data_IF_006914009844
#
_entry.id   IF_006914009844
#
_cell.length_a   1.000
_cell.length_b   1.000
_cell.length_c   1.000
_cell.angle_alpha   90.00
_cell.angle_beta   90.00
_cell.angle_gamma   90.00
#
_symmetry.space_group_name_H-M   'P 1'
#
loop_
_entity.id
_entity.type
_entity.pdbx_description
1 polymer ?
#
# COMPACT_ATOMS: atom_id res chain seq x y z
N UNK A 1 26.43 -9.45 4.45
CA UNK A 1 25.39 -9.69 3.79
C UNK A 1 24.60 -8.67 2.95
N UNK A 2 24.42 -9.44 1.37
CA UNK A 2 24.34 -8.46 0.14
C UNK A 2 22.95 -7.62 0.57
N UNK A 3 22.67 -6.18 0.83
CA UNK A 3 21.41 -5.38 0.58
C UNK A 3 20.79 -5.47 -0.80
N UNK A 4 20.69 -6.23 -1.40
CA UNK A 4 20.18 -6.33 -2.53
C UNK A 4 18.77 -6.37 -2.06
N UNK A 5 17.91 -5.40 -3.41
CA UNK A 5 16.70 -5.71 -3.28
C UNK A 5 15.83 -6.55 -4.06
N UNK A 6 15.13 -7.16 -3.55
CA UNK A 6 14.60 -8.61 -3.80
C UNK A 6 13.20 -8.12 -4.80
N UNK A 7 13.43 -8.39 -6.16
CA UNK A 7 11.90 -8.10 -6.52
C UNK A 7 11.62 -9.23 -7.17
N UNK A 8 9.88 -9.11 -6.56
CA UNK A 8 9.02 -10.05 -6.21
C UNK A 8 7.79 -9.45 -7.83
N UNK A 9 7.09 -10.51 -8.26
CA UNK A 9 5.99 -10.18 -8.79
C UNK A 9 4.52 -10.21 -7.63
N UNK A 10 3.68 -9.66 -7.62
CA UNK A 10 2.10 -9.43 -7.17
C UNK A 10 1.68 -10.17 -7.81
N UNK A 11 1.98 -11.12 -8.95
CA UNK A 11 1.11 -11.72 -10.03
C UNK A 11 1.62 -13.05 -9.96
N UNK A 12 1.42 -13.77 -9.93
CA UNK A 12 2.25 -15.58 -10.07
C UNK A 12 2.63 -15.62 -11.60
N UNK A 13 2.48 -15.10 -12.45
CA UNK A 13 3.55 -14.56 -14.01
C UNK A 13 4.81 -14.33 -13.78
N UNK A 14 5.84 -15.14 -13.71
CA UNK A 14 7.82 -14.33 -13.96
C UNK A 14 7.30 -14.51 -15.64
N UNK A 15 6.55 -14.66 -16.67
CA UNK A 15 6.72 -14.59 -17.92
C UNK A 15 5.64 -12.56 -18.59
N UNK A 16 5.03 -12.31 -17.56
CA UNK A 16 4.29 -11.05 -17.64
C UNK A 16 6.04 -10.38 -17.40
N UNK A 17 7.27 -10.28 -17.80
CA UNK A 17 8.25 -9.10 -17.52
C UNK A 17 8.00 -7.69 -17.27
N UNK A 18 6.78 -7.35 -18.41
CA UNK A 18 6.11 -5.70 -18.42
C UNK A 18 5.39 -5.07 -17.07
N UNK A 19 4.98 -6.75 -16.43
CA UNK A 19 3.71 -6.05 -15.34
C UNK A 19 2.28 -5.45 -15.67
N UNK A 20 2.24 -5.67 -16.93
CA UNK A 20 1.19 -5.09 -17.87
C UNK A 20 -0.28 -5.93 -17.30
N UNK A 21 -0.08 -7.31 -16.64
CA UNK A 21 -0.51 -8.45 -16.41
C UNK A 21 -1.23 -9.00 -17.57
N UNK A 22 -0.87 -9.34 -19.13
CA UNK A 22 -0.65 -9.85 -19.99
C UNK A 22 0.26 -10.55 -20.32
N UNK A 23 0.33 -11.51 -20.56
CA UNK A 23 1.67 -12.06 -21.21
C UNK A 23 1.68 -12.42 -22.72
N UNK A 24 2.29 -11.20 -23.50
CA UNK A 24 1.75 -11.04 -24.88
C UNK A 24 3.49 -10.74 -25.71
N UNK A 25 3.24 -10.13 -26.58
CA UNK A 25 4.50 -10.05 -27.98
C UNK A 25 5.30 -8.72 -27.11
N UNK A 26 4.64 -8.15 -26.21
CA UNK A 26 5.61 -6.70 -25.53
C UNK A 26 6.52 -7.53 -24.44
N UNK A 27 6.07 -8.64 -23.88
CA UNK A 27 6.80 -10.06 -22.73
C UNK A 27 8.16 -9.89 -23.99
N UNK A 28 8.07 -10.51 -24.70
CA UNK A 28 8.93 -11.01 -25.67
C UNK A 28 9.79 -10.05 -26.07
N UNK A 29 9.63 -9.13 -26.56
CA UNK A 29 10.03 -7.83 -27.02
C UNK A 29 11.02 -7.52 -25.58
N UNK A 30 10.88 -7.97 -24.58
CA UNK A 30 11.46 -6.74 -24.07
C UNK A 30 12.76 -8.12 -23.72
N UNK A 31 12.09 -9.44 -23.45
CA UNK A 31 13.39 -10.73 -23.09
C UNK A 31 14.47 -10.26 -24.44
N UNK A 32 13.97 -10.28 -25.50
CA UNK A 32 14.19 -10.30 -26.75
C UNK A 32 15.69 -8.93 -27.04
N UNK A 33 14.78 -7.89 -26.38
CA UNK A 33 15.94 -6.82 -26.15
C UNK A 33 16.63 -6.86 -25.86
N UNK A 34 17.62 -8.13 -25.14
CA UNK A 34 18.74 -8.37 -24.24
C UNK A 34 19.21 -9.79 -24.43
N UNK A 35 18.46 -9.63 -25.90
CA UNK A 35 19.28 -11.31 -26.22
C UNK A 35 20.68 -11.81 -25.99
N UNK A 36 21.42 -12.62 -25.80
CA UNK A 36 23.06 -13.24 -25.74
C UNK A 36 23.05 -12.59 -24.75
N UNK A 37 22.38 -12.33 -23.61
CA UNK A 37 23.50 -11.25 -22.53
C UNK A 37 23.55 -12.58 -21.00
N UNK A 38 24.67 -12.34 -20.77
CA UNK A 38 24.72 -13.39 -19.66
C UNK A 38 25.03 -12.68 -18.79
N UNK A 39 24.74 -13.69 -16.92
CA UNK A 39 25.37 -12.94 -15.65
C UNK A 39 26.43 -12.31 -15.58
N UNK A 40 26.63 -11.32 -15.39
CA UNK A 40 27.69 -10.02 -15.32
C UNK A 40 28.23 -9.21 -16.34
N UNK A 41 27.31 -9.72 -17.23
CA UNK A 41 27.42 -8.20 -18.58
C UNK A 41 26.89 -7.39 -18.30
N UNK A 42 27.16 -5.83 -18.80
CA UNK A 42 26.52 -4.46 -18.30
C UNK A 42 24.89 -4.50 -18.73
N UNK A 43 24.45 -5.10 -19.92
CA UNK A 43 23.58 -5.39 -20.33
C UNK A 43 22.10 -6.68 -19.60
N UNK A 44 22.85 -7.50 -18.97
CA UNK A 44 22.44 -8.35 -18.16
C UNK A 44 21.05 -7.92 -17.30
N UNK A 45 19.95 -8.42 -17.35
CA UNK A 45 18.99 -7.72 -16.91
C UNK A 45 18.43 -9.16 -15.89
N UNK A 46 18.39 -9.16 -14.69
CA UNK A 46 17.90 -11.07 -14.05
C UNK A 46 16.80 -11.04 -13.91
N UNK A 47 15.59 -10.19 -14.30
CA UNK A 47 14.52 -10.47 -14.65
C UNK A 47 14.06 -11.11 -15.80
N UNK A 48 15.01 -11.16 -16.69
CA UNK A 48 14.43 -11.43 -18.12
C UNK A 48 15.26 -13.07 -18.43
N UNK A 49 16.32 -13.54 -17.49
CA UNK A 49 16.31 -15.06 -17.31
C UNK A 49 15.49 -15.61 -16.88
N UNK A 50 14.57 -16.28 -17.51
CA UNK A 50 13.14 -16.88 -16.63
C UNK A 50 13.98 -18.14 -16.42
N UNK A 51 14.63 -18.65 -16.83
CA UNK A 51 14.45 -20.25 -16.11
C UNK A 51 16.01 -20.26 -15.37
N UNK A 52 16.22 -19.62 -15.14
CA UNK A 52 17.54 -19.09 -14.36
C UNK A 52 19.11 -19.52 -14.20
N UNK A 53 19.32 -19.76 -15.30
CA UNK A 53 20.41 -20.27 -16.04
C UNK A 53 22.02 -19.62 -16.10
N UNK A 54 21.00 -18.49 -16.44
CA UNK A 54 21.98 -17.21 -16.53
C UNK A 54 22.50 -16.62 -17.44
N UNK A 55 21.64 -17.24 -18.91
CA UNK A 55 21.78 -16.57 -20.23
C UNK A 55 20.49 -16.38 -20.66
N UNK A 56 20.21 -14.47 -21.26
CA UNK A 56 19.18 -14.88 -21.69
C UNK A 56 19.39 -14.97 -23.02
N UNK A 57 18.90 -15.74 -23.23
CA UNK A 57 18.49 -16.65 -24.69
C UNK A 57 17.12 -17.06 -24.95
N UNK A 58 17.05 -18.31 -26.16
CA UNK A 58 15.81 -18.78 -26.82
C UNK A 58 14.96 -19.46 -25.76
N UNK A 59 15.54 -19.75 -24.56
CA UNK A 59 14.13 -20.82 -23.83
C UNK A 59 13.91 -19.36 -22.82
N UNK A 60 14.33 -18.43 -22.56
CA UNK A 60 13.70 -17.32 -21.69
C UNK A 60 12.01 -17.02 -22.87
N UNK A 61 12.90 -16.39 -23.91
CA UNK A 61 11.94 -16.10 -24.95
C UNK A 61 10.80 -17.40 -25.48
N UNK A 62 10.82 -18.42 -25.37
CA UNK A 62 10.20 -19.85 -25.19
C UNK A 62 9.47 -20.06 -23.96
N UNK A 63 9.60 -19.58 -22.66
CA UNK A 63 9.02 -19.59 -21.90
C UNK A 63 8.14 -18.55 -22.03
N UNK A 64 8.46 -17.36 -21.96
CA UNK A 64 7.23 -16.68 -22.68
C UNK A 64 6.01 -16.65 -23.18
N UNK A 65 6.89 -17.35 -24.49
CA UNK A 65 5.74 -17.94 -25.49
C UNK A 65 4.82 -19.31 -25.37
N UNK A 66 5.38 -19.52 -24.26
CA UNK A 66 4.60 -21.17 -23.47
C UNK A 66 3.62 -20.57 -23.08
N UNK A 67 3.41 -19.35 -22.20
CA UNK A 67 2.59 -18.20 -21.54
C UNK A 67 1.45 -17.37 -21.60
N UNK A 68 1.39 -17.44 -23.32
CA UNK A 68 0.93 -16.83 -24.33
C UNK A 68 -0.40 -16.26 -23.94
N UNK A 69 -1.17 -14.99 -23.47
CA UNK A 69 -2.59 -14.96 -22.77
C UNK A 69 -2.53 -15.22 -21.98
N UNK A 70 -2.21 -15.44 -21.21
CA UNK A 70 -2.02 -15.77 -19.53
C UNK A 70 -2.39 -14.19 -19.30
N UNK A 71 -3.13 -13.96 -18.13
CA UNK A 71 -3.23 -13.07 -17.55
C UNK A 71 -3.27 -13.02 -15.94
N UNK A 72 -2.74 -12.30 -15.16
CA UNK A 72 -2.97 -12.18 -13.87
C UNK A 72 -3.51 -11.19 -12.86
N UNK A 73 -4.73 -10.30 -13.77
CA UNK A 73 -5.34 -9.09 -13.58
C UNK A 73 -5.88 -9.85 -12.30
N UNK A 74 -6.07 -9.37 -11.31
CA UNK A 74 -6.55 -9.46 -9.84
C UNK A 74 -5.82 -10.78 -9.20
N UNK A 75 -4.93 -11.22 -9.15
CA UNK A 75 -4.08 -12.24 -8.51
C UNK A 75 -3.99 -11.82 -6.87
N UNK A 76 -4.99 -11.65 -6.19
CA UNK A 76 -4.79 -11.30 -4.93
C UNK A 76 -3.97 -12.59 -4.22
N UNK A 77 -4.07 -13.58 -4.55
CA UNK A 77 -2.98 -14.52 -3.95
C UNK A 77 -1.76 -14.71 -4.35
N UNK A 78 -1.11 -14.30 -5.54
CA UNK A 78 0.25 -13.59 -5.64
C UNK A 78 0.83 -12.44 -4.78
N UNK A 79 -0.06 -11.57 -4.79
CA UNK A 79 -0.08 -10.45 -3.58
C UNK A 79 0.00 -10.89 -2.15
N UNK A 80 -0.70 -11.63 -1.61
CA UNK A 80 -0.35 -12.43 -0.50
C UNK A 80 0.63 -13.14 -0.61
N UNK A 81 0.84 -13.91 -1.24
CA UNK A 81 2.57 -14.85 -1.38
C UNK A 81 3.64 -13.68 -1.41
N UNK A 82 3.68 -13.01 -2.45
CA UNK A 82 4.89 -11.93 -2.44
C UNK A 82 5.09 -11.63 -1.42
N UNK A 83 3.39 -10.42 -0.26
CA UNK A 83 3.81 -10.03 0.72
C UNK A 83 4.61 -11.19 2.02
N UNK A 84 4.28 -12.21 1.93
CA UNK A 84 4.70 -13.66 2.79
C UNK A 84 6.09 -13.74 2.44
N UNK A 85 6.34 -13.70 1.07
CA UNK A 85 7.64 -13.90 0.72
C UNK A 85 8.72 -12.85 1.18
N UNK A 86 8.30 -11.23 1.19
CA UNK A 86 9.56 -10.22 1.76
C UNK A 86 9.21 -10.30 2.93
N UNK A 87 8.24 -10.90 3.68
CA UNK A 87 8.32 -11.06 5.16
C UNK A 87 9.81 -12.35 5.76
N UNK A 88 9.75 -13.02 4.78
CA UNK A 88 10.24 -14.13 4.71
C UNK A 88 11.98 -14.01 4.71
N UNK A 89 12.25 -12.77 3.70
CA UNK A 89 13.79 -12.52 4.10
C UNK A 89 14.26 -11.44 4.29
N UNK A 90 12.91 -11.25 5.22
CA UNK A 90 13.75 -10.71 6.80
C UNK A 90 14.01 -9.14 6.12
N UNK A 91 15.82 -9.03 6.62
CA UNK A 91 16.57 -7.74 6.99
C UNK A 91 17.01 -7.34 4.87
N UNK A 92 16.29 -6.44 4.58
CA UNK A 92 16.48 -6.31 3.26
C UNK A 92 15.70 -5.30 2.55
N UNK A 93 15.39 -4.78 1.24
CA UNK A 93 14.53 -3.78 0.87
C UNK A 93 13.39 -5.22 -0.27
N UNK A 94 12.19 -5.66 0.14
CA UNK A 94 11.69 -6.11 -1.06
C UNK A 94 10.87 -5.00 -1.93
N UNK A 95 10.75 -5.42 -3.02
CA UNK A 95 9.73 -4.50 -4.31
C UNK A 95 9.31 -5.18 -4.98
N UNK A 96 7.83 -5.32 -4.34
CA UNK A 96 6.59 -5.92 -5.30
C UNK A 96 6.04 -5.11 -6.47
N UNK A 97 6.05 -5.67 -7.52
CA UNK A 97 5.32 -4.85 -8.35
C UNK A 97 4.15 -5.48 -8.98
N UNK A 98 3.21 -4.53 -8.88
CA UNK A 98 1.96 -5.11 -9.16
C UNK A 98 1.58 -4.95 -10.66
N UNK A 99 0.71 -5.92 -11.25
CA UNK A 99 0.08 -6.15 -12.84
C UNK A 99 -0.50 -4.42 -12.17
N UNK A 100 -1.03 -4.35 -13.75
CA UNK A 100 -2.26 -3.44 -13.75
C UNK A 100 -3.18 -3.88 -13.12
N UNK A 101 -4.37 -3.16 -13.11
CA UNK A 101 -5.94 -3.96 -12.41
C UNK A 101 -5.98 -3.98 -11.15
N UNK A 102 -7.28 -4.98 -10.82
CA UNK A 102 -8.09 -5.11 -9.35
C UNK A 102 -7.83 -5.85 -8.70
N UNK A 103 -6.94 -6.08 -7.83
CA UNK A 103 -7.27 -6.93 -6.68
C UNK A 103 -8.01 -6.73 -5.56
N UNK A 104 -9.08 -7.55 -5.45
CA UNK A 104 -10.01 -7.78 -5.09
C UNK A 104 -10.22 -8.29 -3.93
N UNK A 105 -9.57 -7.85 -2.55
CA UNK A 105 -9.65 -8.77 -1.25
C UNK A 105 -11.35 -9.21 -1.03
N UNK A 106 -11.89 -10.73 -0.96
CA UNK A 106 -12.92 -11.32 -0.75
C UNK A 106 -12.89 -11.68 1.09
N UNK A 107 -12.01 -11.83 1.66
CA UNK A 107 -12.05 -12.56 2.95
C UNK A 107 -10.34 -11.63 3.99
N UNK A 108 -10.45 -11.93 5.17
CA UNK A 108 -9.64 -11.79 6.25
C UNK A 108 -8.63 -12.74 6.08
N UNK A 109 -7.27 -11.85 5.60
CA UNK A 109 -6.12 -12.73 6.11
C UNK A 109 -5.77 -13.21 7.42
N UNK A 110 -5.86 -11.86 8.04
CA UNK A 110 -5.05 -12.22 9.62
C UNK A 110 -5.84 -11.20 10.24
N UNK A 111 -6.47 -11.66 11.65
CA UNK A 111 -6.92 -10.69 12.39
C UNK A 111 -8.30 -9.82 11.79
N UNK A 112 -7.47 -8.33 12.05
CA UNK A 112 -8.81 -7.58 11.02
C UNK A 112 -8.20 -7.14 9.63
N UNK A 113 -6.79 -7.67 9.22
CA UNK A 113 -6.54 -7.43 7.40
C UNK A 113 -6.79 -7.93 6.46
N UNK A 114 -7.17 -7.52 5.29
CA UNK A 114 -6.97 -8.64 4.12
C UNK A 114 -6.04 -8.89 3.75
N UNK A 115 -4.50 -8.22 4.03
CA UNK A 115 -3.28 -8.62 3.32
C UNK A 115 -2.29 -9.18 4.75
N UNK A 116 -1.20 -9.93 4.29
CA UNK A 116 -0.51 -10.58 5.74
C UNK A 116 0.30 -8.99 6.48
N UNK A 117 0.55 -9.16 7.72
CA UNK A 117 1.05 -8.00 8.38
C UNK A 117 2.63 -7.85 7.80
N UNK A 118 2.57 -6.63 7.74
CA UNK A 118 4.23 -5.64 7.14
C UNK A 118 4.66 -5.62 8.62
N UNK A 119 6.07 -6.63 8.20
CA UNK A 119 7.15 -6.86 9.46
C UNK A 119 8.39 -6.46 8.96
N UNK A 120 8.71 -6.58 7.53
CA UNK A 120 9.84 -6.16 7.00
C UNK A 120 9.60 -4.72 6.23
N UNK A 121 10.83 -4.39 5.69
CA UNK A 121 10.54 -3.38 4.55
C UNK A 121 10.60 -4.11 3.34
N UNK A 122 9.27 -3.35 2.86
CA UNK A 122 8.82 -3.83 1.30
C UNK A 122 8.12 -2.26 0.90
N UNK A 123 8.68 -2.39 -0.80
CA UNK A 123 8.29 -1.18 -1.48
C UNK A 123 6.72 -2.06 -2.36
N UNK A 124 5.72 -1.36 -2.63
CA UNK A 124 5.04 -2.13 -3.46
C UNK A 124 4.71 -0.60 -4.60
N UNK A 125 5.08 -1.19 -5.78
CA UNK A 125 4.54 0.05 -7.25
C UNK A 125 3.71 -0.94 -7.43
N UNK A 126 2.87 0.14 -7.61
CA UNK A 126 0.93 0.14 -8.25
C UNK A 126 0.83 -0.42 -9.52
N UNK A 127 1.58 0.38 -10.20
CA UNK A 127 1.39 0.64 -11.66
C UNK A 127 -0.15 1.01 -12.38
N UNK A 128 -0.61 1.63 -11.52
CA UNK A 128 -2.15 2.45 -11.27
C UNK A 128 -3.04 0.95 -10.80
N UNK A 129 -2.43 0.05 -10.39
CA UNK A 129 -3.11 -1.13 -9.74
C UNK A 129 -4.36 -0.14 -8.46
N UNK A 130 -5.81 -0.90 -8.23
CA UNK A 130 -6.14 -0.82 -7.10
C UNK A 130 -6.51 -2.14 -6.51
N UNK A 131 -6.02 -1.63 -5.22
CA UNK A 131 -6.14 -3.24 -4.11
C UNK A 131 -7.80 -2.59 -3.34
N UNK A 132 -8.37 -3.44 -2.99
CA UNK A 132 -9.69 -2.83 -2.76
C UNK A 132 -10.34 -4.20 -2.33
N UNK A 133 -10.99 -3.54 -0.80
CA UNK A 133 -11.98 -4.36 -0.31
C UNK A 133 -13.42 -4.66 -1.26
N UNK A 134 -13.63 -5.84 -1.48
CA UNK A 134 -15.14 -6.20 -1.91
C UNK A 134 -16.37 -5.87 -0.73
N UNK A 135 -17.25 -5.17 -1.52
CA UNK A 135 -18.35 -4.17 -0.58
C UNK A 135 -19.02 -5.79 0.16
N UNK A 136 -19.28 -7.01 -0.59
CA UNK A 136 -19.91 -7.79 -0.06
C UNK A 136 -18.82 -8.83 1.06
N UNK A 137 -18.08 -8.58 0.89
CA UNK A 137 -16.73 -9.32 2.10
C UNK A 137 -17.60 -9.13 4.03
N UNK A 138 -16.77 -9.88 4.51
CA UNK A 138 -16.76 -9.19 6.25
C UNK A 138 -15.89 -7.73 6.50
N UNK A 139 -16.29 -7.10 7.04
CA UNK A 139 -15.02 -6.28 7.35
C UNK A 139 -13.89 -6.74 8.19
N UNK A 140 -12.76 -5.66 7.03
CA UNK A 140 -11.28 -5.48 7.30
C UNK A 140 -10.88 -4.32 6.98
N UNK A 141 -9.71 -4.16 7.42
CA UNK A 141 -9.03 -3.13 7.16
C UNK A 141 -7.81 -3.83 6.06
N UNK A 142 -7.34 -2.77 4.71
CA UNK A 142 -6.33 -3.88 3.82
C UNK A 142 -5.21 -4.18 4.43
N UNK A 143 -4.22 -2.78 4.97
CA UNK A 143 -2.81 -3.06 5.71
C UNK A 143 -2.68 -3.20 6.95
N UNK A 144 -1.82 -3.97 7.94
CA UNK A 144 -1.09 -3.30 9.12
C UNK A 144 0.44 -3.66 9.16
N UNK A 145 0.85 -2.25 10.16
CA UNK A 145 2.70 -2.33 9.68
C UNK A 145 2.83 -2.15 11.17
N UNK A 146 3.84 -2.97 11.72
CA UNK A 146 4.16 -3.41 12.80
C UNK A 146 5.22 -2.28 12.99
N UNK A 147 5.81 -2.13 14.52
CA UNK A 147 6.96 -1.29 14.46
C UNK A 147 8.57 -1.58 14.11
N UNK A 148 8.44 -2.78 13.44
CA UNK A 148 9.90 -3.69 12.66
C UNK A 148 9.46 -3.37 11.21
N UNK A 149 7.81 -2.97 10.53
CA UNK A 149 7.66 -2.49 9.45
C UNK A 149 7.96 -1.66 8.56
N UNK A 150 7.92 -1.71 7.44
CA UNK A 150 8.28 -0.18 6.51
C UNK A 150 7.42 -0.51 5.06
N UNK A 151 6.20 0.38 5.12
CA UNK A 151 5.93 0.08 3.84
C UNK A 151 5.81 1.61 2.84
N UNK A 152 6.28 1.40 1.43
CA UNK A 152 6.21 2.13 0.49
C UNK A 152 5.20 1.76 -0.28
N UNK A 153 4.29 2.44 -0.40
CA UNK A 153 3.02 2.35 -1.35
C UNK A 153 3.07 3.54 -2.66
N UNK A 154 3.45 2.86 -3.63
CA UNK A 154 3.83 4.16 -5.08
C UNK A 154 2.83 3.63 -6.25
N UNK A 155 1.84 4.68 -6.39
CA UNK A 155 1.19 4.77 -7.68
C UNK A 155 -0.09 3.56 -7.38
N UNK A 156 -0.86 3.36 -6.56
CA UNK A 156 -1.84 2.27 -6.62
C UNK A 156 -3.10 3.47 -5.99
N UNK A 157 -4.01 2.36 -5.81
CA UNK A 157 -5.16 3.02 -4.83
C UNK A 157 -5.38 2.06 -3.79
N UNK A 158 -5.78 2.08 -2.76
CA UNK A 158 -6.30 1.59 -1.74
C UNK A 158 -7.78 2.16 -1.62
N UNK A 159 -8.83 1.29 -1.49
CA UNK A 159 -10.47 1.70 -1.35
C UNK A 159 -11.41 0.36 -0.62
N UNK A 160 -12.58 1.35 -0.05
CA UNK A 160 -13.05 0.28 0.52
C UNK A 160 -13.02 -0.24 1.54
N UNK A 161 -11.73 -0.55 2.50
CA UNK A 161 -11.10 -0.75 3.60
C UNK A 161 -12.37 -0.62 4.33
N UNK A 162 -12.84 -1.51 5.39
CA UNK A 162 -13.41 -1.23 6.49
C UNK A 162 -13.39 -1.85 7.38
N UNK A 163 -13.41 -1.80 8.43
CA UNK A 163 -13.13 -2.03 9.69
C UNK A 163 -13.72 -1.70 10.89
N UNK A 164 -14.14 -2.68 11.96
CA UNK A 164 -14.80 -2.30 13.70
C UNK A 164 -13.49 -2.08 14.39
N UNK A 165 -12.38 -2.11 13.87
CA UNK A 165 -11.36 -1.32 14.86
C UNK A 165 -10.88 0.00 14.36
N UNK A 166 -9.50 -0.17 14.37
CA UNK A 166 -8.03 1.54 13.52
C UNK A 166 -8.05 1.62 12.07
N UNK A 167 -8.07 2.22 11.81
CA UNK A 167 -7.49 2.34 10.51
C UNK A 167 -8.39 1.71 9.02
N UNK A 168 -8.60 1.99 8.30
CA UNK A 168 -9.67 1.99 7.48
C UNK A 168 -9.29 1.40 6.59
N UNK A 169 -8.19 1.75 5.70
CA UNK A 169 -7.33 1.28 4.68
C UNK A 169 -6.18 0.82 5.62
N UNK A 170 -5.42 1.86 6.24
CA UNK A 170 -3.95 1.34 7.25
C UNK A 170 -3.91 1.19 8.56
N UNK A 171 -4.17 0.47 9.09
CA UNK A 171 -3.23 0.71 10.53
C UNK A 171 -1.21 0.39 10.66
N UNK A 172 -1.08 1.40 10.98
CA UNK A 172 0.36 1.81 11.27
C UNK A 172 0.73 1.75 12.76
N UNK A 173 1.28 0.72 13.14
CA UNK A 173 1.57 0.35 14.86
C UNK A 173 2.86 0.43 15.28
N UNK A 174 3.51 2.26 15.06
CA UNK A 174 4.59 2.14 15.33
C UNK A 174 5.33 2.09 14.68
N UNK A 175 5.00 1.30 13.15
CA UNK A 175 6.45 1.26 12.07
C UNK A 175 6.24 2.42 11.27
N UNK A 176 6.53 2.29 9.85
CA UNK A 176 6.96 3.46 8.67
C UNK A 176 6.10 3.25 7.74
N UNK A 177 5.17 3.87 7.79
CA UNK A 177 4.13 4.34 6.14
C UNK A 177 4.72 5.27 5.36
N UNK A 178 5.14 5.13 4.01
CA UNK A 178 5.51 5.90 2.87
C UNK A 178 4.11 5.83 1.70
N UNK A 179 3.82 7.05 1.52
CA UNK A 179 2.37 7.12 0.22
C UNK A 179 2.98 8.03 -0.76
N UNK A 180 3.42 7.31 -1.75
CA UNK A 180 3.69 8.45 -3.42
C UNK A 180 2.64 8.17 -3.92
N UNK A 181 2.61 9.12 -5.27
CA UNK A 181 2.22 9.19 -6.01
C UNK A 181 0.27 8.13 -6.13
N UNK A 182 0.12 8.09 -5.07
CA UNK A 182 -1.28 6.97 -4.64
C UNK A 182 -2.42 7.74 -4.11
N UNK A 183 -3.48 6.66 -4.48
CA UNK A 183 -4.59 7.09 -3.79
C UNK A 183 -5.66 6.15 -2.61
N UNK A 184 -5.68 7.06 -1.35
CA UNK A 184 -6.95 6.02 -0.36
C UNK A 184 -8.58 6.75 -0.26
N UNK A 185 -9.01 5.97 -0.55
CA UNK A 185 -10.41 6.23 -0.86
C UNK A 185 -11.35 5.41 -0.23
N UNK A 186 -12.29 6.27 -0.14
CA UNK A 186 -13.34 5.27 0.22
C UNK A 186 -13.27 4.61 1.27
N UNK A 187 -12.86 4.69 2.24
CA UNK A 187 -11.86 3.83 3.41
C UNK A 187 -12.71 3.81 4.67
N UNK A 188 -13.45 3.17 5.25
CA UNK A 188 -13.81 3.53 7.08
C UNK A 188 -13.46 2.55 7.96
N UNK A 189 -13.21 3.20 8.82
CA UNK A 189 -13.18 2.57 10.30
C UNK A 189 -14.46 3.05 11.04
N UNK A 190 -14.99 2.31 11.92
CA UNK A 190 -16.26 1.91 12.96
C UNK A 190 -15.65 1.77 14.27
N UNK A 191 -14.61 1.88 14.40
CA UNK A 191 -14.40 1.34 16.07
C UNK A 191 -15.23 1.99 17.11
N UNK A 192 -15.99 1.19 17.76
CA UNK A 192 -16.93 1.81 18.51
C UNK A 192 -16.55 1.42 20.15
N UNK A 193 -14.96 1.41 20.47
CA UNK A 193 -14.55 1.23 21.84
C UNK A 193 -15.71 1.21 23.00
N UNK A 194 -15.67 0.63 23.63
CA UNK A 194 -16.78 0.73 24.52
C UNK A 194 -16.06 1.29 25.30
N UNK A 195 -16.98 1.93 26.10
CA UNK A 195 -17.32 2.86 27.37
C UNK A 195 -15.85 3.71 27.48
N UNK A 196 -16.32 5.40 27.89
CA UNK A 196 -15.26 6.55 27.70
C UNK A 196 -14.17 6.36 29.11
N UNK A 197 -13.19 6.74 28.74
CA UNK A 197 -11.85 6.48 29.34
C UNK A 197 -10.70 6.17 28.85
N UNK A 198 -10.03 6.76 27.94
CA UNK A 198 -8.41 6.52 27.43
C UNK A 198 -8.69 5.63 26.60
N UNK A 199 -7.84 6.11 25.41
CA UNK A 199 -7.28 5.60 24.13
C UNK A 199 -8.03 5.14 23.01
N UNK A 200 -9.36 6.38 22.93
CA UNK A 200 -10.17 6.21 21.58
C UNK A 200 -9.53 6.36 20.37
N UNK A 201 -9.74 5.29 19.51
CA UNK A 201 -8.43 5.01 17.52
C UNK A 201 -10.00 4.91 17.06
N UNK A 202 -9.73 5.66 15.92
CA UNK A 202 -10.44 5.81 14.76
C UNK A 202 -9.59 6.94 13.14
N UNK A 203 -9.39 6.17 12.53
CA UNK A 203 -8.97 6.88 10.98
C UNK A 203 -9.31 6.69 9.76
N UNK A 204 -10.26 6.81 9.34
CA UNK A 204 -10.92 6.27 8.42
C UNK A 204 -10.38 5.58 7.12
N UNK A 205 -9.12 6.84 6.85
CA UNK A 205 -7.78 6.19 5.63
C UNK A 205 -6.92 5.48 6.74
N UNK A 206 -6.37 6.17 7.58
CA UNK A 206 -4.71 5.46 8.10
C UNK A 206 -5.37 5.76 9.89
N UNK A 207 -4.72 4.79 10.02
CA UNK A 207 -4.61 5.33 12.30
C UNK A 207 -2.81 5.20 12.25
N UNK A 208 -2.11 6.29 12.67
CA UNK A 208 -0.91 6.18 12.72
C UNK A 208 -0.87 6.15 14.59
N UNK A 209 -0.21 4.79 14.97
CA UNK A 209 0.00 4.96 16.40
C UNK A 209 1.46 4.83 17.16
N UNK A 210 1.89 6.10 17.34
CA UNK A 210 3.19 6.27 17.27
C UNK A 210 4.16 5.62 16.45
N UNK A 211 4.34 5.54 15.40
CA UNK A 211 4.56 5.72 13.62
C UNK A 211 5.07 6.71 13.01
N UNK A 212 5.72 6.54 11.81
CA UNK A 212 5.70 7.73 10.83
C UNK A 212 4.96 7.29 9.35
N UNK A 213 4.20 8.75 9.38
CA UNK A 213 3.89 8.54 7.88
C UNK A 213 4.16 9.73 7.24
N UNK A 214 4.52 9.26 6.10
CA UNK A 214 4.85 10.45 5.31
C UNK A 214 3.76 10.17 3.63
N UNK A 215 3.32 11.04 3.41
CA UNK A 215 2.47 11.18 2.09
C UNK A 215 2.78 12.40 1.18
N UNK A 216 3.04 11.46 -0.37
CA UNK A 216 3.44 12.84 -1.66
C UNK A 216 2.71 12.43 -2.53
N UNK A 217 2.80 13.42 -3.22
CA UNK A 217 1.98 14.14 -4.15
C UNK A 217 0.89 12.59 -4.22
N UNK A 218 0.18 12.72 -3.45
CA UNK A 218 -0.95 11.56 -2.90
C UNK A 218 -2.15 12.24 -2.84
N UNK A 219 -3.79 11.25 -2.96
CA UNK A 219 -4.85 11.89 -2.44
C UNK A 219 -5.24 10.81 -1.14
N UNK A 220 -5.66 11.32 -0.31
CA UNK A 220 -7.22 11.08 0.47
C UNK A 220 -7.93 11.64 0.65
N UNK A 221 -9.48 10.89 -0.05
CA UNK A 221 -10.55 11.21 -0.14
C UNK A 221 -11.78 10.17 0.10
N UNK A 222 -12.54 10.54 0.21
CA UNK A 222 -13.94 10.21 0.86
C UNK A 222 -14.67 8.95 2.17
N UNK A 223 -12.81 9.33 2.77
CA UNK A 223 -12.70 8.19 4.01
C UNK A 223 -13.21 8.59 5.35
N UNK A 224 -13.90 7.51 5.78
CA UNK A 224 -14.80 7.95 7.36
C UNK A 224 -14.40 7.57 8.34
N UNK A 225 -14.22 8.12 9.32
CA UNK A 225 -14.00 7.90 11.06
C UNK A 225 -15.34 7.93 11.19
N UNK A 226 -15.90 6.95 11.97
CA UNK A 226 -17.48 7.32 12.45
C UNK A 226 -17.50 7.93 13.57
N UNK A 227 -16.30 8.31 14.16
CA UNK A 227 -16.15 8.63 15.88
C UNK A 227 -14.77 9.83 15.80
N UNK A 228 -13.86 9.14 15.59
CA UNK A 228 -12.63 10.42 14.93
C UNK A 228 -12.45 9.98 13.79
N UNK A 229 -11.21 10.97 13.06
CA UNK A 229 -10.82 11.21 11.86
C UNK A 229 -11.69 10.36 10.49
N UNK A 230 -11.72 11.18 10.19
CA UNK A 230 -12.18 10.79 8.28
C UNK A 230 -11.10 10.31 7.46
N UNK A 231 -9.99 10.92 7.39
CA UNK A 231 -8.54 10.77 7.00
C UNK A 231 -7.40 10.45 7.68
N UNK A 232 -6.89 10.85 8.63
CA UNK A 232 -5.31 10.46 9.04
C UNK A 232 -6.00 11.15 10.62
N UNK A 233 -6.05 9.62 11.91
CA UNK A 233 -5.86 9.76 12.77
C UNK A 233 -3.85 9.62 13.24
N UNK A 234 -3.34 10.92 13.73
CA UNK A 234 -1.53 10.18 14.63
C UNK A 234 -2.61 10.48 16.13
N UNK A 235 -2.10 9.29 16.52
CA UNK A 235 -1.85 9.48 17.95
C UNK A 235 -0.01 8.93 18.71
N UNK A 236 0.37 10.25 18.90
CA UNK A 236 1.50 10.24 19.51
C UNK A 236 3.05 10.42 18.61
N UNK A 237 2.00 9.84 17.14
CA UNK A 237 3.51 9.66 15.66
C UNK A 237 3.90 10.73 14.89
N UNK A 238 4.44 10.80 14.35
CA UNK A 238 4.88 11.83 13.03
C UNK A 238 4.20 11.17 11.43
N UNK A 239 3.28 12.70 11.29
CA UNK A 239 3.15 12.90 10.09
C UNK A 239 3.55 14.05 9.70
N UNK A 240 3.92 13.48 7.73
CA UNK A 240 4.24 14.69 6.92
C UNK A 240 3.51 14.62 5.87
N UNK A 241 2.79 15.56 5.36
CA UNK A 241 1.76 15.79 3.98
C UNK A 241 2.55 16.53 3.26
N UNK A 242 2.68 15.94 1.72
CA UNK A 242 3.72 16.80 1.03
C UNK A 242 2.78 17.22 -0.25
N UNK A 243 2.57 17.85 -1.21
CA UNK A 243 2.02 18.21 -2.39
C UNK A 243 0.94 17.25 -2.44
N UNK A 244 0.00 17.35 -1.84
CA UNK A 244 -0.88 16.47 -1.75
C UNK A 244 -2.44 17.12 -1.61
N UNK A 245 -3.51 15.71 -1.15
CA UNK A 245 -4.84 16.77 -1.36
C UNK A 245 -5.64 15.53 -0.14
N UNK A 246 -6.25 15.90 0.67
CA UNK A 246 -6.73 15.46 1.41
C UNK A 246 -8.16 15.89 1.86
N UNK A 247 -9.08 15.03 1.36
CA UNK A 247 -10.49 15.73 0.40
C UNK A 247 -11.74 15.08 1.41
N UNK A 248 -13.06 15.69 1.13
CA UNK A 248 -14.07 15.29 1.67
C UNK A 248 -13.90 14.02 2.34
N UNK A 249 -13.14 13.79 3.21
CA UNK A 249 -13.20 13.10 4.33
C UNK A 249 -14.03 13.66 5.60
N UNK A 250 -14.77 12.46 6.42
CA UNK A 250 -15.66 12.72 7.09
C UNK A 250 -15.35 12.04 8.75
N UNK A 251 -15.45 12.89 10.08
CA UNK A 251 -15.63 12.05 11.73
C UNK A 251 -16.87 12.47 11.88
N UNK A 252 -17.29 11.55 12.66
CA UNK A 252 -18.54 11.90 13.28
C UNK A 252 -17.97 13.06 14.59
N UNK A 253 -16.88 13.00 14.81
CA UNK A 253 -16.43 13.78 16.25
C UNK A 253 -14.89 14.82 16.03
N UNK A 254 -14.25 14.66 15.71
CA UNK A 254 -12.96 15.17 15.35
C UNK A 254 -11.79 14.98 14.27
N UNK A 255 -11.78 16.37 13.55
CA UNK A 255 -10.28 15.80 12.45
C UNK A 255 -10.45 15.42 11.23
N UNK A 256 -11.89 16.13 11.00
CA UNK A 256 -12.28 15.47 9.35
C UNK A 256 -11.13 15.04 8.18
N UNK A 257 -10.37 16.08 7.91
CA UNK A 257 -9.00 15.53 7.24
C UNK A 257 -7.98 14.88 8.42
N UNK A 258 -7.40 15.73 9.20
CA UNK A 258 -6.46 15.21 9.99
C UNK A 258 -6.70 15.03 11.43
N UNK A 259 -6.39 14.23 12.68
CA UNK A 259 -6.69 14.08 13.85
C UNK A 259 -5.22 14.16 14.43
N UNK A 260 -4.45 15.23 15.35
CA UNK A 260 -3.77 15.55 16.06
C UNK A 260 -3.22 15.14 17.28
N UNK A 261 -3.25 13.49 17.82
CA UNK A 261 -3.85 13.45 19.28
C UNK A 261 -2.22 13.13 19.63
N UNK A 262 -1.86 14.43 20.29
CA UNK A 262 -0.39 14.23 21.13
C UNK A 262 0.94 14.12 19.79
N UNK A 263 0.52 13.53 18.84
CA UNK A 263 2.08 13.72 17.73
C UNK A 263 2.45 15.15 16.83
N UNK A 264 3.43 15.39 15.95
CA UNK A 264 3.47 16.19 15.26
C UNK A 264 3.23 15.51 14.05
N UNK A 265 2.38 16.75 13.65
CA UNK A 265 1.71 16.90 12.45
C UNK A 265 3.11 17.99 11.21
N UNK A 266 3.10 17.88 9.93
CA UNK A 266 3.62 18.61 8.55
C UNK A 266 2.81 18.65 7.44
N UNK A 267 2.17 19.79 7.23
CA UNK A 267 1.58 19.75 5.97
C UNK A 267 2.35 21.46 5.38
N UNK A 268 2.54 20.55 3.95
CA UNK A 268 3.30 21.36 2.86
C UNK A 268 2.77 21.28 1.94
N UNK A 269 2.65 22.38 0.89
CA UNK A 269 2.15 22.85 -0.17
C UNK A 269 1.09 21.83 -1.04
N UNK A 270 0.09 21.57 0.67
CA UNK A 270 -1.28 20.76 0.13
C UNK A 270 -2.59 21.10 0.62
N UNK A 271 -3.80 21.04 0.05
CA UNK A 271 -4.40 21.10 -0.15
C UNK A 271 -5.67 20.29 0.95
N UNK A 272 -6.35 21.00 1.67
CA UNK A 272 -6.94 20.03 2.75
C UNK A 272 -8.73 20.57 2.37
N UNK A 273 -9.52 20.37 1.92
CA UNK A 273 -10.53 20.71 1.22
C UNK A 273 -11.66 19.90 1.51
N UNK A 274 -12.84 20.59 1.40
CA UNK A 274 -14.32 19.10 1.74
C UNK A 274 -14.43 18.70 3.21
N UNK A 275 -13.29 18.75 4.34
CA UNK A 275 -13.19 17.65 5.20
C UNK A 275 -14.22 17.97 6.55
N UNK A 276 -15.16 17.51 6.77
CA UNK A 276 -16.61 17.76 7.63
C UNK A 276 -15.87 16.83 9.14
N UNK A 277 -16.21 17.15 10.25
CA UNK A 277 -16.07 16.88 12.22
C UNK A 277 -16.77 18.02 12.57
N UNK A 278 -17.23 17.50 13.62
CA UNK A 278 -17.74 18.44 14.57
C UNK A 278 -16.91 19.75 15.33
N UNK A 279 -15.93 18.74 14.93
CA UNK A 279 -14.59 19.84 15.76
C UNK A 279 -12.98 19.40 14.63
N UNK A 280 -12.56 20.56 14.04
CA UNK A 280 -11.60 20.80 13.25
C UNK A 280 -12.03 20.24 12.06
N UNK A 281 -12.86 20.32 11.03
CA UNK A 281 -13.14 19.76 9.95
C UNK A 281 -11.68 19.54 8.78
N UNK A 282 -10.98 20.75 8.77
CA UNK A 282 -9.50 20.48 8.13
C UNK A 282 -8.33 19.94 8.90
N UNK A 283 -8.33 20.23 10.17
CA UNK A 283 -7.22 19.69 11.07
C UNK A 283 -7.81 19.92 12.35
N UNK A 284 -7.67 18.82 13.31
CA UNK A 284 -7.77 19.01 14.76
C UNK A 284 -6.32 18.49 15.57
N UNK A 285 -6.13 19.57 16.39
CA UNK A 285 -4.07 19.42 17.02
C UNK A 285 -4.62 19.65 18.23
N UNK A 286 -3.84 18.32 18.35
CA UNK A 286 -3.81 18.52 20.41
C UNK A 286 -1.93 18.09 20.41
N UNK A 287 -1.25 18.66 19.64
CA UNK A 287 0.01 18.54 19.33
C UNK A 287 0.86 19.28 18.63
N UNK A 288 1.89 19.02 18.21
CA UNK A 288 2.51 20.25 17.23
C UNK A 288 1.93 19.75 16.00
N UNK A 289 1.71 21.34 15.45
CA UNK A 289 1.04 21.28 13.72
C UNK A 289 2.29 22.34 13.06
N UNK A 290 2.83 22.22 12.56
CA UNK A 290 3.66 22.25 11.08
C UNK A 290 2.89 23.33 9.68
N UNK A 291 2.64 24.27 9.25
CA UNK A 291 1.86 24.52 7.72
C UNK A 291 2.30 25.70 6.96
#
# INVERSE_FOLDING_TARGET
MNPYVTFLQGCGLPEDVNNDGVVDVADIQLVASRWRTSQGEPNYVPAYDLDGDGDIDIVDIMRVSSHWGQTCVNDVAGLIAAINTAKANGVGLDTINLATGTYTLTAVDNGYNGLPVVTSSITINGNSATIMRDSAASPFRIFEITTTGSLTLNSLTLSGGRTAENGGAIYNDGGILTIISSTLSGNTATYHGGWVGYYDGVGGAIYNNGGTVNITSSTLSGNTGERWSGGIRNNGGQVTVMNSTISNNNAGGVGGGIDNSSGTVTVTNSTLSGNTANLGGGIANNGTLNV
#
